data_IF_827404308034
#
_entry.id   IF_827404308034
#
_cell.length_a   1.000
_cell.length_b   1.000
_cell.length_c   1.000
_cell.angle_alpha   90.00
_cell.angle_beta   90.00
_cell.angle_gamma   90.00
#
_symmetry.space_group_name_H-M   'P 1'
#
loop_
_entity.id
_entity.type
_entity.pdbx_description
1 polymer ?
#
# COMPACT_ATOMS: atom_id res chain seq x y z
N UNK A 1 5.27 -8.44 -56.97
CA UNK A 1 4.50 -9.41 -55.74
C UNK A 1 5.53 -8.72 -54.89
N UNK A 2 4.58 -7.97 -53.99
CA UNK A 2 4.76 -7.14 -52.32
C UNK A 2 4.18 -8.14 -51.28
N UNK A 3 4.82 -8.47 -50.57
CA UNK A 3 4.97 -8.80 -49.39
C UNK A 3 3.99 -8.13 -48.18
N UNK A 4 3.31 -8.75 -47.64
CA UNK A 4 2.16 -7.76 -46.53
C UNK A 4 3.71 -7.85 -45.55
N UNK A 5 4.10 -6.67 -44.85
CA UNK A 5 4.22 -6.80 -43.30
C UNK A 5 3.48 -7.17 -42.36
N UNK A 6 3.68 -8.11 -41.54
CA UNK A 6 3.28 -8.44 -40.16
C UNK A 6 3.42 -7.03 -39.51
N UNK A 7 2.58 -6.87 -38.66
CA UNK A 7 2.56 -5.78 -37.30
C UNK A 7 3.41 -6.43 -36.25
N UNK A 8 4.60 -5.71 -36.27
CA UNK A 8 5.73 -6.29 -35.00
C UNK A 8 4.88 -5.98 -33.93
N UNK A 9 3.95 -7.38 -33.14
CA UNK A 9 3.70 -7.19 -31.42
C UNK A 9 4.83 -6.61 -31.29
N UNK A 10 5.30 -5.99 -30.53
CA UNK A 10 6.25 -5.40 -29.44
C UNK A 10 6.07 -5.81 -28.49
N UNK A 11 6.75 -6.05 -27.57
CA UNK A 11 6.50 -6.71 -26.50
C UNK A 11 5.73 -5.78 -25.68
N UNK A 12 4.19 -6.21 -24.80
CA UNK A 12 3.31 -5.97 -24.35
C UNK A 12 3.80 -5.57 -23.05
N UNK A 13 3.84 -4.88 -22.64
CA UNK A 13 4.57 -3.54 -21.71
C UNK A 13 3.24 -4.09 -20.64
N UNK A 14 3.31 -4.58 -19.77
CA UNK A 14 1.87 -4.94 -18.84
C UNK A 14 1.27 -3.51 -18.60
N UNK A 15 0.56 -3.28 -18.80
CA UNK A 15 -0.07 -2.05 -18.74
C UNK A 15 -0.13 -1.58 -17.15
N UNK A 16 0.60 -0.78 -16.85
CA UNK A 16 0.90 0.07 -15.49
C UNK A 16 -0.37 0.14 -14.87
N UNK A 17 -0.85 -0.46 -14.06
CA UNK A 17 -1.98 -0.19 -13.42
C UNK A 17 -2.73 1.15 -12.95
N UNK A 18 -3.91 1.63 -13.99
CA UNK A 18 -3.75 3.35 -13.83
C UNK A 18 -4.00 3.59 -12.70
N UNK A 19 -4.68 2.97 -11.69
CA UNK A 19 -5.08 4.07 -10.46
C UNK A 19 -4.07 3.65 -9.27
N UNK A 20 -2.76 3.06 -9.95
CA UNK A 20 -1.93 2.73 -8.75
C UNK A 20 -0.58 3.95 -8.83
N UNK A 21 -0.77 5.37 -8.71
CA UNK A 21 -0.05 6.55 -8.73
C UNK A 21 0.21 7.32 -7.36
N UNK A 22 1.72 8.06 -7.24
CA UNK A 22 1.84 9.29 -6.11
C UNK A 22 2.18 8.16 -5.04
N UNK A 23 3.07 7.45 -5.29
CA UNK A 23 3.38 6.44 -4.16
C UNK A 23 4.05 6.77 -2.85
N UNK A 24 4.46 8.10 -2.37
CA UNK A 24 4.85 8.64 -1.46
C UNK A 24 3.77 9.32 -1.26
N UNK A 25 2.45 9.26 -1.10
CA UNK A 25 0.75 9.46 -0.77
C UNK A 25 0.01 8.57 -0.42
N UNK A 26 0.84 7.22 -0.59
CA UNK A 26 -0.41 6.24 -0.19
C UNK A 26 -1.38 6.01 0.62
N UNK A 27 -1.25 6.94 1.94
CA UNK A 27 -2.35 6.91 2.68
C UNK A 27 -3.85 7.90 2.12
N UNK A 28 -3.08 8.72 1.63
CA UNK A 28 -4.45 9.54 0.75
C UNK A 28 -4.75 9.14 -0.18
N UNK A 29 -4.03 8.30 -1.09
CA UNK A 29 -4.40 7.40 -2.53
C UNK A 29 -5.16 6.16 -1.96
N UNK A 30 -5.17 5.41 -0.86
CA UNK A 30 -6.10 4.91 -0.85
C UNK A 30 -7.17 5.28 -0.01
N UNK A 31 -7.29 6.42 0.92
CA UNK A 31 -8.99 7.17 1.47
C UNK A 31 -9.48 7.35 -0.32
N UNK A 32 -8.91 7.91 -1.11
CA UNK A 32 -9.41 8.05 -2.06
C UNK A 32 -9.97 6.78 -3.13
N UNK A 33 -9.24 5.81 -3.35
CA UNK A 33 -9.74 4.78 -4.40
C UNK A 33 -10.54 4.24 -3.18
N UNK A 34 -10.81 3.80 -2.25
CA UNK A 34 -11.68 3.60 -1.06
C UNK A 34 -13.18 3.87 -1.03
N UNK A 35 -12.90 5.55 -1.38
CA UNK A 35 -14.35 6.41 -1.86
C UNK A 35 -15.15 6.07 -3.08
N UNK A 36 -13.52 6.04 -4.55
CA UNK A 36 -13.80 5.42 -5.81
C UNK A 36 -15.10 4.18 -5.77
N UNK A 37 -14.56 3.31 -5.01
CA UNK A 37 -15.45 2.04 -5.08
C UNK A 37 -17.01 2.81 -4.50
N UNK A 38 -17.93 2.18 -5.64
CA UNK A 38 -19.27 2.59 -5.23
C UNK A 38 -19.69 2.07 -4.43
N UNK A 39 -21.05 2.85 -4.01
CA UNK A 39 -22.01 2.40 -3.01
C UNK A 39 -22.30 1.16 -3.58
N UNK A 40 -22.82 1.13 -4.59
CA UNK A 40 -23.07 -0.39 -5.29
C UNK A 40 -22.60 -1.48 -5.29
N UNK A 41 -21.13 -1.48 -4.43
CA UNK A 41 -20.76 -2.44 -4.11
C UNK A 41 -21.56 -3.00 -3.33
N UNK A 42 -22.58 -4.52 -3.74
CA UNK A 42 -23.02 -5.43 -3.28
C UNK A 42 -22.17 -6.61 -2.43
N UNK A 43 -21.93 -6.77 -1.40
CA UNK A 43 -21.22 -7.78 -0.62
C UNK A 43 -21.40 -9.05 -1.02
N UNK A 44 -22.49 -9.33 -1.92
CA UNK A 44 -22.59 -10.75 -2.47
C UNK A 44 -22.50 -10.33 -3.75
N UNK A 45 -22.20 -9.62 -4.84
CA UNK A 45 -21.67 -9.53 -6.25
C UNK A 45 -20.38 -9.80 -6.12
N UNK A 46 -20.34 -10.44 -7.28
CA UNK A 46 -18.55 -10.21 -8.26
C UNK A 46 -17.87 -8.56 -8.16
N UNK A 47 -17.06 -8.42 -7.68
CA UNK A 47 -16.23 -6.98 -8.50
C UNK A 47 -16.21 -7.50 -9.88
N UNK A 48 -16.48 -6.22 -10.27
CA UNK A 48 -15.65 -5.62 -11.83
C UNK A 48 -14.33 -5.90 -12.17
N UNK A 49 -13.52 -6.07 -13.66
CA UNK A 49 -12.41 -5.62 -13.30
C UNK A 49 -11.79 -4.00 -13.06
N UNK A 50 -12.52 -3.35 -13.62
CA UNK A 50 -11.92 -1.86 -12.77
C UNK A 50 -12.12 -1.89 -11.41
N UNK A 51 -12.84 -2.38 -11.05
CA UNK A 51 -12.75 -2.91 -9.28
C UNK A 51 -11.35 -3.49 -8.60
N UNK A 52 -11.49 -4.32 -9.56
CA UNK A 52 -9.69 -5.53 -9.52
C UNK A 52 -8.64 -5.01 -9.59
N UNK A 53 -9.03 -3.96 -10.35
CA UNK A 53 -7.81 -2.84 -10.65
C UNK A 53 -7.61 -1.92 -9.37
N UNK A 54 -8.25 -1.25 -8.70
CA UNK A 54 -8.80 -0.45 -7.81
C UNK A 54 -8.13 -1.23 -6.54
N UNK A 55 -8.65 -2.14 -6.09
CA UNK A 55 -8.14 -3.22 -5.38
C UNK A 55 -6.71 -3.43 -5.38
N UNK A 56 -5.95 -4.14 -6.43
CA UNK A 56 -4.84 -4.01 -6.74
C UNK A 56 -4.12 -2.51 -6.31
N UNK A 57 -4.34 -1.66 -6.58
CA UNK A 57 -4.11 -0.20 -6.24
C UNK A 57 -3.85 -0.56 -5.18
N UNK A 58 -5.09 -0.20 -4.31
CA UNK A 58 -4.82 -0.18 -2.62
C UNK A 58 -3.77 -1.03 -2.16
N UNK A 59 -3.80 -2.38 -2.55
CA UNK A 59 -2.54 -3.28 -2.08
C UNK A 59 -1.39 -3.02 -2.41
N UNK A 60 -0.91 -2.27 -2.97
CA UNK A 60 -0.06 -1.76 -3.66
C UNK A 60 0.54 -0.83 -2.66
N UNK A 61 -0.50 0.46 -2.52
CA UNK A 61 -0.69 1.28 -1.66
C UNK A 61 -0.52 0.99 -0.18
N UNK A 62 -1.08 -0.14 0.38
CA UNK A 62 -0.85 -0.75 1.58
C UNK A 62 0.26 -1.19 2.11
N UNK A 63 0.94 -1.65 1.23
CA UNK A 63 2.59 -2.52 0.93
C UNK A 63 3.81 -1.36 0.87
N UNK A 64 3.39 -0.55 0.28
CA UNK A 64 4.50 0.85 0.55
C UNK A 64 4.19 1.57 2.00
N UNK A 65 3.02 2.16 2.05
CA UNK A 65 2.92 2.79 3.50
C UNK A 65 3.56 1.75 4.65
N UNK A 66 3.14 0.31 5.02
CA UNK A 66 3.98 -0.07 5.73
C UNK A 66 5.57 -0.18 5.82
N UNK A 67 5.84 -0.40 4.42
CA UNK A 67 7.45 -0.24 4.29
C UNK A 67 8.16 1.18 4.74
N UNK A 68 6.98 2.10 4.33
CA UNK A 68 7.58 3.31 5.03
C UNK A 68 7.51 3.50 6.08
N UNK A 69 6.53 3.00 7.21
CA UNK A 69 6.58 3.16 8.58
C UNK A 69 7.48 1.92 9.29
N UNK A 70 7.70 0.80 8.81
CA UNK A 70 8.98 -0.06 8.97
C UNK A 70 9.72 0.69 8.89
N UNK A 71 10.58 1.55 8.17
CA UNK A 71 11.69 1.92 8.01
C UNK A 71 11.96 3.46 8.71
N UNK A 72 10.46 3.77 9.11
CA UNK A 72 10.50 5.19 10.04
C UNK A 72 11.08 4.65 11.60
N UNK A 73 10.00 3.40 12.44
CA UNK A 73 10.43 3.08 13.32
C UNK A 73 12.05 2.41 13.89
N UNK A 74 12.38 1.86 12.70
CA UNK A 74 13.81 1.87 12.85
C UNK A 74 14.95 2.86 12.82
N UNK A 75 14.83 3.95 12.28
CA UNK A 75 14.99 5.01 12.39
C UNK A 75 15.03 5.94 13.70
N UNK A 76 13.97 5.67 13.89
CA UNK A 76 13.81 5.83 15.76
C UNK A 76 14.35 5.57 16.91
N UNK A 77 14.03 4.13 16.39
CA UNK A 77 15.05 3.52 17.38
C UNK A 77 16.62 3.58 17.01
N UNK A 78 16.91 3.90 15.87
CA UNK A 78 18.58 3.97 16.41
C UNK A 78 18.87 5.79 16.51
N UNK A 79 17.60 6.40 16.67
CA UNK A 79 17.77 7.92 17.22
C UNK A 79 18.00 7.67 18.48
N UNK A 80 17.00 6.90 19.05
CA UNK A 80 16.44 6.61 20.68
C UNK A 80 18.19 5.88 21.34
N UNK A 81 18.69 5.23 20.49
CA UNK A 81 19.30 4.04 21.24
C UNK A 81 20.77 5.34 21.02
N UNK A 82 21.02 6.07 20.07
CA UNK A 82 22.14 6.93 20.13
C UNK A 82 22.07 8.18 21.62
N UNK A 83 20.81 8.24 21.32
CA UNK A 83 20.79 9.25 23.09
C UNK A 83 20.70 8.53 24.14
N UNK A 84 20.58 7.20 23.81
CA UNK A 84 20.86 6.55 25.47
C UNK A 84 22.06 6.56 25.66
N UNK A 85 22.75 6.35 24.91
CA UNK A 85 24.41 6.26 25.28
C UNK A 85 24.87 7.46 25.32
N UNK A 86 24.66 8.60 24.76
CA UNK A 86 25.45 9.80 25.14
C UNK A 86 25.32 10.20 26.64
N UNK A 87 26.17 10.13 27.41
CA UNK A 87 26.88 10.71 28.56
C UNK A 87 26.29 11.99 28.50
N UNK A 88 26.49 12.90 27.89
CA UNK A 88 26.03 14.23 27.74
C UNK A 88 24.51 14.46 27.88
N UNK A 89 23.99 13.64 27.24
CA UNK A 89 22.43 13.46 26.72
C UNK A 89 21.48 13.50 27.71
N UNK A 90 20.32 14.14 27.89
CA UNK A 90 19.37 14.08 29.06
C UNK A 90 18.33 14.01 27.83
N UNK A 91 17.22 13.38 27.91
CA UNK A 91 15.83 12.86 27.42
C UNK A 91 15.26 13.41 28.38
N UNK A 92 13.90 14.62 28.09
CA UNK A 92 12.96 14.40 28.79
C UNK A 92 12.04 13.13 28.52
N UNK A 93 11.34 12.89 30.09
CA UNK A 93 10.60 11.76 30.00
C UNK A 93 9.29 12.44 29.31
N UNK A 94 8.82 13.38 29.22
CA UNK A 94 8.02 13.80 28.40
C UNK A 94 8.12 13.46 27.07
N UNK A 95 9.40 14.19 25.93
CA UNK A 95 9.94 13.13 25.14
C UNK A 95 10.05 11.76 24.74
N UNK A 96 10.35 10.87 25.28
CA UNK A 96 10.41 9.59 25.59
C UNK A 96 9.01 9.05 25.58
N UNK A 97 8.10 9.51 26.31
CA UNK A 97 6.40 9.18 26.27
C UNK A 97 5.52 9.90 24.96
N UNK A 98 5.82 10.60 24.15
CA UNK A 98 5.29 11.47 22.93
C UNK A 98 6.17 10.34 21.84
N UNK A 99 7.34 9.87 21.90
CA UNK A 99 7.88 9.10 20.87
C UNK A 99 7.19 7.70 21.63
N UNK A 100 7.06 6.80 22.29
CA UNK A 100 6.13 6.18 23.05
C UNK A 100 4.87 5.89 22.13
N UNK A 101 4.26 6.71 22.06
CA UNK A 101 2.53 7.01 21.77
C UNK A 101 2.68 7.11 20.35
N UNK A 102 3.78 8.21 19.72
CA UNK A 102 4.11 7.42 18.20
C UNK A 102 4.16 6.55 18.05
N UNK A 103 5.00 5.82 18.33
CA UNK A 103 5.48 4.38 17.59
C UNK A 103 3.70 3.15 18.15
N UNK A 104 3.29 3.26 19.21
CA UNK A 104 2.01 2.87 19.23
C UNK A 104 1.19 2.86 18.16
N UNK A 105 0.84 4.33 18.04
CA UNK A 105 0.05 4.99 16.63
C UNK A 105 0.57 4.24 15.18
N UNK A 106 1.73 4.30 15.08
CA UNK A 106 2.37 3.72 13.48
C UNK A 106 2.21 2.57 13.67
N UNK A 107 2.49 1.40 14.65
CA UNK A 107 2.47 0.09 15.04
C UNK A 107 0.95 -0.38 14.80
N UNK A 108 0.22 0.18 14.91
CA UNK A 108 -1.74 0.28 14.56
C UNK A 108 -1.31 0.00 13.19
N UNK A 109 -1.57 1.47 12.53
CA UNK A 109 -1.66 2.05 11.04
C UNK A 109 -0.93 0.91 10.16
N UNK A 110 0.45 -0.08 10.88
CA UNK A 110 1.41 -0.70 10.61
C UNK A 110 0.13 -1.86 9.78
N UNK A 111 -0.33 -2.33 10.87
CA UNK A 111 -1.30 -3.69 11.59
C UNK A 111 -2.26 -3.64 10.29
N UNK A 112 -3.43 -2.00 10.57
CA UNK A 112 -3.96 -1.90 9.43
C UNK A 112 -3.63 -2.15 7.70
N UNK A 113 -2.43 -1.23 7.11
CA UNK A 113 -1.47 -1.61 5.97
C UNK A 113 -1.64 -3.01 5.87
N UNK A 114 -1.29 -4.08 6.54
CA UNK A 114 -1.25 -5.52 5.82
C UNK A 114 -2.51 -5.80 6.20
N UNK A 115 -3.57 -5.70 6.89
CA UNK A 115 -4.79 -6.85 7.02
C UNK A 115 -5.53 -5.98 5.40
N UNK A 116 -5.22 -4.31 5.54
CA UNK A 116 -6.02 -4.03 4.47
C UNK A 116 -5.28 -4.21 2.94
N UNK A 117 -4.14 -4.92 3.03
CA UNK A 117 -3.04 -5.02 1.62
C UNK A 117 -3.55 -6.86 1.24
N UNK A 118 -3.85 -6.86 2.63
CA UNK A 118 -4.17 -9.00 2.23
C UNK A 118 -5.52 -9.06 1.81
N UNK A 119 -6.32 -8.44 2.63
CA UNK A 119 -7.58 -8.03 2.08
C UNK A 119 -8.19 -7.90 0.31
N UNK A 120 -7.34 -6.75 -0.07
CA UNK A 120 -7.68 -6.45 -1.60
C UNK A 120 -6.47 -7.42 -1.97
N UNK A 121 -5.53 -8.16 -2.02
CA UNK A 121 -5.08 -8.93 -2.87
C UNK A 121 -5.49 -10.35 -2.63
N UNK A 122 -6.63 -10.94 -1.86
CA UNK A 122 -7.34 -12.23 -1.86
C UNK A 122 -8.48 -11.68 -2.92
N UNK A 123 -9.61 -10.48 -2.63
CA UNK A 123 -10.07 -9.77 -3.47
C UNK A 123 -9.69 -9.77 -5.15
N UNK A 124 -8.64 -9.18 -5.53
CA UNK A 124 -7.92 -9.42 -6.70
C UNK A 124 -7.88 -11.00 -7.26
N UNK A 125 -7.54 -11.79 -6.21
CA UNK A 125 -6.89 -13.15 -6.37
C UNK A 125 -8.70 -14.11 -7.08
N UNK A 126 -9.28 -13.76 -6.12
CA UNK A 126 -10.56 -14.13 -6.10
C UNK A 126 -10.90 -14.02 -7.21
N UNK A 127 -11.28 -12.69 -7.57
CA UNK A 127 -11.74 -12.11 -9.31
C UNK A 127 -10.50 -13.28 -10.69
N UNK A 128 -9.66 -12.88 -10.34
CA UNK A 128 -9.03 -13.69 -11.58
C UNK A 128 -8.81 -15.16 -11.34
N UNK A 129 -9.63 -15.98 -10.49
CA UNK A 129 -10.05 -17.44 -10.23
C UNK A 129 -11.34 -17.50 -11.29
N UNK A 130 -11.99 -16.40 -10.76
CA UNK A 130 -13.69 -16.37 -11.32
C UNK A 130 -13.59 -16.25 -12.87
N UNK A 131 -12.29 -15.33 -13.17
CA UNK A 131 -12.12 -15.06 -15.27
C UNK A 131 -11.97 -16.27 -15.94
N UNK A 132 -10.84 -17.11 -15.00
CA UNK A 132 -10.50 -17.71 -15.78
C UNK A 132 -11.34 -19.48 -15.71
N UNK A 133 -12.35 -19.42 -15.41
CA UNK A 133 -13.58 -20.71 -15.38
C UNK A 133 -14.11 -20.41 -16.50
#
# INVERSE_FOLDING_TARGET
>A
MTKPLTPQHGPVIPKANPHFRRIDHAPYEIGFLLKAIDDDVSPHAPITDEQALEAEAIARHADNAQEVIFRGLEAIGEVLSIAALNAESTVNGSTVSAIGEIIRHLSVEAQLMRDMGGLMTDTVAAHQKRRAQ
#
